data_IF_765471679847
#
_entry.id   IF_765471679847
#
_cell.length_a   1.000
_cell.length_b   1.000
_cell.length_c   1.000
_cell.angle_alpha   90.00
_cell.angle_beta   90.00
_cell.angle_gamma   90.00
#
_symmetry.space_group_name_H-M   'P 1'
#
loop_
_entity.id
_entity.type
_entity.pdbx_description
1 polymer ?
#
# COMPACT_ATOMS: atom_id res chain seq x y z
N UNK A 1 -23.51 13.26 -2.33
CA UNK A 1 -21.92 14.23 -2.35
C UNK A 1 -21.61 14.10 -3.68
N UNK A 2 -21.55 14.51 -4.45
CA UNK A 2 -20.73 14.68 -5.67
C UNK A 2 -19.19 15.32 -5.38
N UNK A 3 -18.36 14.36 -4.78
CA UNK A 3 -17.13 14.88 -4.69
C UNK A 3 -16.21 14.47 -5.35
N UNK A 4 -14.79 14.55 -5.44
CA UNK A 4 -13.59 14.04 -6.00
C UNK A 4 -12.56 13.85 -4.99
N UNK A 5 -12.05 12.58 -5.83
CA UNK A 5 -11.15 11.92 -4.77
C UNK A 5 -9.74 12.14 -5.71
N UNK A 6 -8.27 12.58 -5.54
CA UNK A 6 -7.49 12.42 -6.24
C UNK A 6 -6.79 11.10 -5.39
N UNK A 7 -5.73 10.08 -6.02
CA UNK A 7 -5.22 9.73 -5.69
C UNK A 7 -3.93 9.51 -6.02
N UNK A 8 -2.91 10.25 -5.18
CA UNK A 8 -1.39 10.22 -5.15
C UNK A 8 -0.23 9.01 -5.30
N UNK A 9 -1.21 8.51 -6.93
CA UNK A 9 -0.10 7.63 -6.72
C UNK A 9 -0.09 7.09 -8.63
N UNK A 10 1.28 6.78 -9.39
CA UNK A 10 0.97 6.52 -10.88
C UNK A 10 0.90 4.99 -11.21
N UNK A 11 0.59 4.34 -9.71
CA UNK A 11 0.71 2.86 -9.92
C UNK A 11 -1.05 1.98 -10.37
N UNK A 12 -0.56 1.51 -11.68
CA UNK A 12 -2.17 1.32 -12.27
C UNK A 12 -2.59 0.22 -11.61
N UNK A 13 -1.93 -0.82 -10.91
CA UNK A 13 -2.41 -2.17 -10.15
C UNK A 13 -3.02 -1.53 -8.85
N UNK A 14 -2.70 -0.64 -7.70
CA UNK A 14 -3.06 0.14 -7.42
C UNK A 14 -4.14 0.46 -7.17
N UNK A 15 -4.58 1.86 -8.31
CA UNK A 15 -5.77 2.33 -8.48
C UNK A 15 -6.90 1.45 -9.25
N UNK A 16 -6.71 0.52 -9.71
CA UNK A 16 -7.38 -1.12 -9.94
C UNK A 16 -8.01 -1.54 -8.45
N UNK A 17 -6.71 -1.89 -7.53
CA UNK A 17 -7.51 -2.21 -6.20
C UNK A 17 -8.10 -0.91 -5.39
N UNK A 18 -7.70 0.36 -5.37
CA UNK A 18 -8.19 1.42 -4.84
C UNK A 18 -10.00 1.83 -5.40
N UNK A 19 -10.47 1.81 -6.56
CA UNK A 19 -11.37 1.79 -7.18
C UNK A 19 -12.29 1.05 -6.89
N UNK A 20 -11.87 -0.02 -6.56
CA UNK A 20 -13.00 -1.38 -6.50
C UNK A 20 -13.45 -1.04 -4.74
N UNK A 21 -12.83 -1.15 -3.75
CA UNK A 21 -12.66 -0.86 -2.72
C UNK A 21 -13.70 0.33 -2.07
N UNK A 22 -13.56 1.87 -2.63
CA UNK A 22 -13.76 3.05 -2.57
C UNK A 22 -15.21 3.23 -3.55
N UNK A 23 -15.59 2.24 -4.42
CA UNK A 23 -17.09 2.40 -5.04
C UNK A 23 -18.00 2.81 -4.52
N UNK A 24 -18.37 2.38 -3.65
CA UNK A 24 -19.72 2.63 -3.14
C UNK A 24 -19.40 3.95 -2.01
N UNK A 25 -18.43 4.59 -2.24
CA UNK A 25 -18.48 6.12 -1.47
C UNK A 25 -19.20 7.19 -2.73
N UNK A 26 -19.68 6.68 -3.54
CA UNK A 26 -20.39 7.35 -4.60
C UNK A 26 -19.72 8.90 -5.13
N UNK A 27 -18.11 9.05 -5.31
CA UNK A 27 -17.65 9.80 -5.09
C UNK A 27 -16.59 9.17 -6.86
N UNK A 28 -16.26 10.54 -7.34
CA UNK A 28 -15.14 9.88 -8.57
C UNK A 28 -13.99 9.65 -8.33
N UNK A 29 -13.29 9.04 -8.57
CA UNK A 29 -11.80 8.73 -8.29
C UNK A 29 -10.78 8.50 -9.64
N UNK A 30 -9.59 9.93 -8.92
CA UNK A 30 -8.99 10.05 -10.51
C UNK A 30 -7.70 9.80 -9.98
N UNK A 31 -6.51 9.28 -10.65
CA UNK A 31 -4.90 9.32 -10.65
C UNK A 31 -4.96 10.45 -10.68
N UNK A 32 -3.57 10.81 -10.13
CA UNK A 32 -2.46 12.03 -10.56
C UNK A 32 -2.53 12.29 -11.75
N UNK A 33 -2.40 11.60 -12.92
CA UNK A 33 -2.31 11.68 -14.56
C UNK A 33 -3.46 12.24 -14.96
N UNK A 34 -4.74 11.47 -14.18
CA UNK A 34 -6.10 11.82 -14.73
C UNK A 34 -6.67 13.26 -14.26
N UNK A 35 -5.95 13.76 -13.32
CA UNK A 35 -6.35 14.75 -12.56
C UNK A 35 -5.23 15.86 -12.76
N UNK A 36 -4.63 16.09 -14.19
CA UNK A 36 -3.59 16.52 -14.08
C UNK A 36 -2.50 17.37 -13.66
N UNK A 37 -2.18 16.39 -12.54
CA UNK A 37 -1.24 16.37 -11.27
C UNK A 37 -0.13 15.63 -11.99
N UNK A 38 1.25 16.66 -11.95
CA UNK A 38 2.47 15.74 -12.31
C UNK A 38 3.80 16.51 -11.48
N UNK A 39 2.93 16.29 -10.09
CA UNK A 39 4.17 16.15 -9.00
C UNK A 39 4.81 14.67 -8.19
N UNK A 40 6.90 15.45 -8.54
CA UNK A 40 7.33 14.38 -8.01
C UNK A 40 7.01 14.96 -6.37
N UNK A 41 7.34 13.61 -5.52
CA UNK A 41 7.38 14.13 -3.84
C UNK A 41 8.54 12.77 -3.22
N UNK A 42 8.99 13.55 -3.03
CA UNK A 42 10.61 12.63 -2.21
C UNK A 42 10.03 12.48 -0.84
N UNK A 43 10.08 11.22 -0.58
CA UNK A 43 9.38 10.16 0.28
C UNK A 43 10.68 10.15 1.45
N UNK A 44 11.22 11.09 2.18
CA UNK A 44 12.42 11.34 3.27
C UNK A 44 12.08 11.03 4.32
N UNK A 45 10.14 10.36 4.68
CA UNK A 45 9.58 10.39 6.34
C UNK A 45 10.54 8.54 6.22
N UNK A 46 10.71 8.27 8.13
CA UNK A 46 11.15 7.27 8.42
C UNK A 46 10.03 5.97 8.69
N UNK A 47 8.85 6.70 8.41
CA UNK A 47 7.85 5.95 8.62
C UNK A 47 6.80 5.68 7.48
N UNK A 48 5.63 5.13 7.11
CA UNK A 48 4.85 4.95 6.13
C UNK A 48 3.92 5.87 6.60
N UNK A 49 3.68 6.05 7.61
CA UNK A 49 2.79 7.37 7.97
C UNK A 49 3.09 8.90 7.51
N UNK A 50 4.74 8.93 7.72
CA UNK A 50 4.77 10.15 7.28
C UNK A 50 5.02 10.67 5.82
N UNK A 51 5.94 9.14 4.90
CA UNK A 51 5.60 9.22 3.55
C UNK A 51 4.29 9.78 3.04
N UNK A 52 3.48 8.91 3.51
CA UNK A 52 1.69 9.13 3.38
C UNK A 52 1.30 10.44 3.07
N UNK A 53 1.66 10.86 4.38
CA UNK A 53 0.93 12.72 4.77
C UNK A 53 2.05 13.37 4.15
N UNK A 54 3.14 13.36 3.87
CA UNK A 54 4.41 13.83 2.84
C UNK A 54 3.24 14.11 1.40
N UNK A 55 2.87 13.28 0.91
CA UNK A 55 2.41 13.06 -0.50
C UNK A 55 1.03 13.67 -0.35
N UNK A 56 -0.22 13.32 0.75
CA UNK A 56 -1.06 13.98 0.03
C UNK A 56 -1.19 15.50 0.65
N UNK A 57 -0.39 16.16 1.64
CA UNK A 57 0.09 17.11 1.62
C UNK A 57 0.48 18.11 0.29
N UNK A 58 2.13 17.44 -0.22
CA UNK A 58 2.33 18.25 -1.47
C UNK A 58 0.90 17.87 -2.89
N UNK A 59 0.06 17.21 -2.72
CA UNK A 59 -0.42 16.99 -3.66
C UNK A 59 -1.34 17.70 -3.18
N UNK A 60 -2.22 17.65 -2.37
CA UNK A 60 -3.77 18.41 -1.82
C UNK A 60 -3.56 19.97 -1.80
N UNK A 61 -2.26 20.76 -1.64
CA UNK A 61 -1.81 21.99 -2.43
C UNK A 61 -2.04 22.63 -3.32
N UNK A 62 -2.26 21.49 -4.07
CA UNK A 62 -2.26 21.84 -5.72
C UNK A 62 -3.66 21.58 -6.19
N UNK A 63 -4.44 21.41 -5.49
CA UNK A 63 -6.21 21.05 -5.75
C UNK A 63 -7.30 21.39 -4.68
N UNK A 64 -8.36 21.59 -5.03
CA UNK A 64 -9.63 21.44 -4.24
C UNK A 64 -10.61 20.10 -3.89
N UNK A 65 -9.34 19.10 -4.37
CA UNK A 65 -10.09 17.61 -4.10
C UNK A 65 -9.78 17.55 -2.91
N UNK A 66 -10.59 16.10 -2.40
CA UNK A 66 -9.57 15.43 -1.36
C UNK A 66 -8.61 14.48 -1.83
N UNK A 67 -7.49 14.60 -1.58
CA UNK A 67 -6.56 14.12 -2.02
C UNK A 67 -5.78 12.79 -0.70
N UNK A 68 -5.91 11.17 -1.17
CA UNK A 68 -5.61 10.40 -0.84
C UNK A 68 -4.09 10.03 -1.05
N UNK A 69 -3.19 9.97 -0.23
CA UNK A 69 -2.10 8.84 -0.65
C UNK A 69 -1.39 7.88 0.37
N UNK A 70 -0.86 7.05 -0.32
CA UNK A 70 -0.78 5.60 0.49
C UNK A 70 0.86 5.67 0.37
N UNK A 71 1.05 4.85 1.37
CA UNK A 71 2.92 4.66 1.39
C UNK A 71 2.42 2.83 1.89
N UNK A 72 3.10 1.86 1.40
CA UNK A 72 3.14 0.47 1.65
C UNK A 72 4.33 0.19 1.37
N UNK A 73 4.71 -1.25 2.83
CA UNK A 73 5.87 -1.99 2.24
C UNK A 73 5.67 -3.39 2.38
N UNK A 74 6.69 -3.78 2.54
CA UNK A 74 6.98 -5.16 3.61
C UNK A 74 8.14 -4.72 4.85
N UNK A 75 7.29 -5.55 5.75
CA UNK A 75 8.51 -5.55 6.87
C UNK A 75 8.65 -7.34 7.58
N UNK A 76 9.90 -7.12 7.15
CA UNK A 76 10.32 -8.55 7.53
C UNK A 76 11.34 -8.54 8.36
N UNK A 77 10.49 -9.44 9.89
CA UNK A 77 11.01 -9.52 11.18
C UNK A 77 12.84 -10.21 11.64
N UNK A 78 12.73 -11.14 11.05
CA UNK A 78 14.13 -11.57 11.05
C UNK A 78 15.24 -10.62 10.43
N UNK A 79 15.03 -9.58 9.72
CA UNK A 79 15.68 -8.75 8.95
C UNK A 79 15.45 -7.10 9.42
N UNK A 80 15.22 -6.84 10.92
CA UNK A 80 15.13 -5.83 11.34
C UNK A 80 13.85 -5.33 10.81
N UNK A 81 12.96 -5.72 10.46
CA UNK A 81 11.79 -4.76 9.34
C UNK A 81 12.36 -4.28 7.92
N UNK A 82 13.13 -4.99 7.57
CA UNK A 82 13.88 -4.39 6.29
C UNK A 82 12.80 -5.26 5.20
N UNK A 83 12.43 -4.92 4.16
CA UNK A 83 13.03 -3.35 3.58
C UNK A 83 11.99 -2.65 3.99
N UNK A 84 11.10 -2.53 4.42
CA UNK A 84 10.32 -1.35 5.39
C UNK A 84 9.90 -0.32 4.35
N UNK A 85 10.18 1.20 4.78
CA UNK A 85 9.77 2.36 3.94
C UNK A 85 10.79 2.07 2.45
N UNK A 86 11.88 1.32 2.69
CA UNK A 86 12.29 1.33 1.50
C UNK A 86 12.03 -0.22 0.31
N UNK A 87 10.99 -0.53 0.75
CA UNK A 87 10.03 -1.66 -0.05
C UNK A 87 10.00 -1.27 -1.89
N UNK A 88 9.91 -0.39 -2.41
CA UNK A 88 9.53 0.24 -3.60
C UNK A 88 11.40 -0.04 -4.19
N UNK A 89 12.13 0.50 -3.47
CA UNK A 89 13.53 0.71 -4.37
C UNK A 89 14.32 -0.17 -3.29
N UNK A 90 14.04 -0.77 -2.44
CA UNK A 90 14.65 -2.08 -1.89
C UNK A 90 16.25 -2.60 -3.74
N UNK A 91 17.31 -2.67 -3.33
CA UNK A 91 18.32 -2.95 -4.36
C UNK A 91 18.08 -1.70 -5.56
N UNK A 92 17.41 -0.71 -5.11
CA UNK A 92 17.35 -0.29 -6.16
C UNK A 92 15.77 0.55 -7.27
N UNK A 93 15.72 1.45 -7.75
CA UNK A 93 14.06 1.53 -8.16
C UNK A 93 13.98 0.67 -8.89
N UNK A 94 14.82 0.43 -10.58
CA UNK A 94 15.03 -0.12 -11.12
C UNK A 94 14.99 -1.63 -11.39
N UNK A 95 15.80 -2.18 -10.00
CA UNK A 95 15.51 -3.81 -10.05
C UNK A 95 14.31 -4.59 -10.23
N UNK A 96 14.37 -5.77 -10.78
CA UNK A 96 13.07 -6.43 -11.13
C UNK A 96 12.68 -7.20 -9.58
N UNK A 97 11.46 -6.91 -9.20
CA UNK A 97 10.71 -7.71 -8.12
C UNK A 97 11.38 -8.93 -8.27
N UNK A 98 11.20 -9.94 -9.28
CA UNK A 98 12.09 -11.27 -9.00
C UNK A 98 13.75 -11.37 -8.23
N UNK A 99 14.47 -10.35 -8.83
CA UNK A 99 15.63 -9.95 -8.05
C UNK A 99 15.43 -9.58 -6.56
N UNK A 100 14.50 -8.99 -5.95
CA UNK A 100 14.22 -8.30 -4.58
C UNK A 100 13.76 -9.54 -3.83
N UNK A 101 12.74 -10.28 -4.71
CA UNK A 101 11.69 -11.47 -3.68
C UNK A 101 13.28 -12.78 -3.81
N UNK A 102 14.22 -13.03 -4.57
CA UNK A 102 14.57 -13.74 -4.26
C UNK A 102 15.86 -13.58 -3.35
N UNK A 103 15.65 -12.09 -3.50
CA UNK A 103 17.25 -11.48 -1.75
C UNK A 103 16.82 -11.69 -0.71
N UNK A 104 15.47 -11.48 -1.13
CA UNK A 104 14.71 -11.79 0.53
C UNK A 104 14.86 -13.19 0.68
N UNK A 105 14.48 -14.00 0.31
CA UNK A 105 14.20 -15.45 0.30
C UNK A 105 15.85 -15.85 0.94
N UNK A 106 16.83 -15.54 0.53
CA UNK A 106 18.34 -15.96 -0.24
C UNK A 106 18.93 -15.43 1.64
N UNK A 107 18.66 -14.11 1.77
CA UNK A 107 18.70 -13.83 3.37
C UNK A 107 18.16 -14.39 4.56
N UNK A 108 16.95 -14.76 4.08
CA UNK A 108 16.36 -15.64 5.24
C UNK A 108 16.94 -17.49 4.91
N UNK A 109 18.06 -17.97 4.02
CA UNK A 109 18.33 -19.31 4.01
C UNK A 109 19.11 -19.71 5.35
N UNK A 110 18.00 -21.28 5.98
CA UNK A 110 18.65 -21.72 6.60
C UNK A 110 18.04 -20.76 8.28
N UNK A 111 16.69 -20.01 7.94
CA UNK A 111 15.77 -19.30 8.81
C UNK A 111 14.69 -20.31 9.08
N UNK A 112 14.35 -20.85 10.26
CA UNK A 112 13.55 -21.80 10.12
C UNK A 112 12.17 -21.10 9.92
N UNK A 113 11.16 -21.71 10.00
CA UNK A 113 9.85 -21.06 9.53
C UNK A 113 9.02 -19.96 10.61
N UNK A 114 9.00 -20.41 11.62
CA UNK A 114 8.64 -19.87 12.86
C UNK A 114 9.24 -18.45 13.34
N UNK A 115 10.58 -18.41 12.50
CA UNK A 115 11.13 -16.90 12.32
C UNK A 115 11.47 -16.21 11.34
N UNK A 116 10.43 -16.41 9.95
CA UNK A 116 10.44 -15.99 8.83
C UNK A 116 8.82 -15.17 8.75
N UNK A 117 8.46 -14.87 10.15
CA UNK A 117 7.20 -13.62 10.10
C UNK A 117 7.83 -12.61 9.35
N UNK A 118 6.59 -12.01 9.02
CA UNK A 118 6.85 -10.64 8.22
C UNK A 118 5.34 -10.03 8.06
N UNK A 119 4.97 -9.00 7.74
CA UNK A 119 3.63 -8.13 7.42
C UNK A 119 4.02 -7.35 6.47
N UNK A 120 3.02 -6.93 5.74
CA UNK A 120 2.52 -6.36 5.05
C UNK A 120 1.75 -4.65 5.30
N UNK A 121 2.57 -3.94 5.32
CA UNK A 121 1.86 -2.52 5.72
C UNK A 121 1.53 -1.23 4.64
N UNK A 122 0.11 -1.03 4.78
CA UNK A 122 -0.48 0.10 4.16
C UNK A 122 -0.71 1.48 5.02
N UNK A 123 -0.42 2.33 5.45
CA UNK A 123 -0.29 4.05 5.38
C UNK A 123 -1.74 4.71 4.57
N UNK A 124 -2.33 4.99 4.99
CA UNK A 124 -3.23 6.05 4.18
C UNK A 124 -3.17 7.12 4.80
N UNK A 125 -3.22 8.63 4.31
CA UNK A 125 -3.03 9.95 4.42
C UNK A 125 -4.20 10.66 4.01
N UNK A 126 -5.22 11.10 4.10
CA UNK A 126 -6.36 12.15 3.70
C UNK A 126 -6.25 13.66 3.61
N UNK A 127 -5.63 14.36 2.77
CA UNK A 127 -5.58 15.87 2.97
C UNK A 127 -6.89 16.26 2.28
N UNK A 128 -7.65 17.19 3.48
CA UNK A 128 -9.08 17.90 3.06
C UNK A 128 -8.93 18.87 2.90
N UNK A 129 -10.08 19.55 1.80
CA UNK A 129 -9.68 21.09 1.05
C UNK A 129 -9.85 21.80 2.06
N UNK A 130 -10.35 21.51 3.19
CA UNK A 130 -10.06 22.39 4.66
C UNK A 130 -8.74 22.59 5.14
N UNK A 131 -8.30 21.25 4.94
CA UNK A 131 -6.20 21.54 5.78
C UNK A 131 -6.37 20.53 6.61
N UNK A 132 -7.73 19.81 6.86
CA UNK A 132 -7.42 18.65 7.40
C UNK A 132 -6.97 17.38 7.20
N UNK A 133 -6.41 16.64 7.89
CA UNK A 133 -5.20 15.18 7.50
C UNK A 133 -6.13 14.25 8.34
N UNK A 134 -6.48 13.44 8.00
CA UNK A 134 -6.70 11.98 8.42
C UNK A 134 -5.35 11.07 7.91
N UNK A 135 -5.43 9.92 8.78
CA UNK A 135 -4.43 9.26 8.83
C UNK A 135 -5.65 7.58 9.42
N UNK A 136 -4.92 6.41 8.32
CA UNK A 136 -5.20 5.30 8.90
C UNK A 136 -3.91 4.30 8.31
N UNK A 137 -3.74 3.26 9.40
CA UNK A 137 -2.98 1.70 9.07
C UNK A 137 -3.99 0.20 8.87
N UNK A 138 -3.39 -0.33 7.71
CA UNK A 138 -3.73 -1.92 8.05
C UNK A 138 -2.75 -2.85 7.65
N UNK A 139 -2.53 -3.87 8.25
CA UNK A 139 -1.81 -4.77 8.00
C UNK A 139 -2.71 -6.21 8.05
N UNK A 140 -1.47 -7.18 7.06
CA UNK A 140 -1.48 -8.70 7.13
C UNK A 140 -0.10 -9.16 7.40
N UNK A 141 -0.40 -9.89 8.24
CA UNK A 141 0.95 -10.79 8.54
C UNK A 141 0.61 -12.23 8.19
N UNK A 142 1.86 -12.30 7.71
CA UNK A 142 2.33 -13.55 7.16
C UNK A 142 3.59 -13.75 7.43
N UNK A 143 3.94 -15.44 6.08
CA UNK A 143 5.71 -14.73 6.59
C UNK A 143 6.44 -15.27 5.09
N UNK A 144 7.48 -14.56 4.93
CA UNK A 144 8.60 -15.30 3.60
C UNK A 144 8.39 -16.61 3.45
N UNK A 145 7.96 -17.05 2.23
CA UNK A 145 7.76 -18.42 1.38
C UNK A 145 9.60 -18.64 1.22
N UNK A 146 9.80 -19.86 1.07
CA UNK A 146 11.16 -20.65 0.22
C UNK A 146 11.19 -20.54 -1.09
N UNK A 147 10.43 -19.79 -1.74
CA UNK A 147 10.08 -19.80 -3.41
C UNK A 147 9.23 -19.02 -3.90
N UNK A 148 9.14 -18.34 -5.02
CA UNK A 148 8.03 -17.26 -5.44
C UNK A 148 6.80 -18.37 -5.49
N UNK A 149 5.88 -18.23 -5.68
CA UNK A 149 4.36 -18.83 -5.88
C UNK A 149 3.12 -17.97 -5.83
N UNK A 150 2.74 -18.41 -7.39
CA UNK A 150 1.57 -17.53 -8.23
C UNK A 150 1.73 -16.62 -8.61
N UNK A 151 1.19 -15.91 -9.96
CA UNK A 151 1.28 -15.13 -10.65
C UNK A 151 0.38 -14.09 -10.57
N UNK A 152 -0.38 -14.28 -10.08
CA UNK A 152 -1.32 -12.52 -9.08
C UNK A 152 -0.57 -11.61 -8.79
N UNK A 153 -1.40 -10.24 -8.50
CA UNK A 153 -1.05 -9.75 -7.32
C UNK A 153 0.36 -8.47 -7.77
N UNK A 154 1.41 -8.01 -7.46
CA UNK A 154 2.74 -7.15 -7.57
C UNK A 154 3.42 -7.29 -6.79
N UNK A 155 4.68 -6.76 -7.28
CA UNK A 155 5.74 -6.78 -6.24
C UNK A 155 6.33 -7.68 -5.41
N UNK A 156 5.95 -7.75 -3.80
CA UNK A 156 6.29 -9.02 -2.88
C UNK A 156 5.50 -10.04 -2.76
N UNK A 157 4.46 -9.93 -3.44
CA UNK A 157 3.26 -11.19 -3.43
C UNK A 157 3.37 -12.64 -3.48
N UNK A 158 4.30 -12.80 -4.50
CA UNK A 158 4.71 -14.03 -4.86
C UNK A 158 5.61 -14.36 -3.94
N UNK A 159 5.99 -14.09 -2.31
CA UNK A 159 6.88 -15.08 -1.50
C UNK A 159 6.37 -14.51 -0.22
N UNK A 160 5.45 -13.32 -0.05
CA UNK A 160 4.61 -13.62 0.82
C UNK A 160 3.42 -14.58 0.96
N UNK A 161 3.40 -15.37 2.34
CA UNK A 161 2.98 -16.35 2.17
C UNK A 161 1.80 -16.36 3.25
N UNK A 162 0.72 -17.07 3.38
CA UNK A 162 -0.50 -16.61 4.29
C UNK A 162 -0.68 -18.09 4.90
N UNK A 163 0.31 -18.76 6.04
CA UNK A 163 -0.37 -19.89 6.16
C UNK A 163 -1.50 -20.59 6.58
N UNK A 164 -2.36 -19.71 6.94
CA UNK A 164 -4.18 -19.48 7.24
C UNK A 164 -4.74 -20.23 5.80
N UNK A 165 -4.00 -19.60 5.41
CA UNK A 165 -4.94 -20.15 3.71
C UNK A 165 -3.95 -21.19 2.59
N UNK A 166 -2.84 -21.91 3.05
CA UNK A 166 -2.17 -22.53 2.49
C UNK A 166 -1.52 -22.14 1.32
N UNK A 167 -1.42 -20.57 1.17
CA UNK A 167 -0.85 -19.83 -0.29
C UNK A 167 -0.05 -18.50 -0.37
N UNK A 168 0.43 -18.41 -1.24
CA UNK A 168 1.27 -16.65 -1.46
C UNK A 168 -0.13 -16.01 -1.25
N UNK A 169 -0.11 -14.52 -1.50
CA UNK A 169 -0.80 -13.08 -2.05
C UNK A 169 -0.72 -13.64 -3.36
N UNK A 170 -0.22 -13.28 -4.09
CA UNK A 170 0.00 -14.06 -5.57
C UNK A 170 -0.64 -15.06 -6.05
N UNK A 171 -1.47 -15.98 -4.88
CA UNK A 171 -2.29 -17.18 -5.56
C UNK A 171 -3.70 -16.38 -5.50
N UNK A 172 -4.22 -15.64 -4.19
CA UNK A 172 -5.12 -15.55 -4.25
C UNK A 172 -6.10 -14.24 -5.40
N UNK A 173 -7.42 -15.02 -5.15
CA UNK A 173 -8.48 -14.05 -6.26
C UNK A 173 -7.98 -12.18 -5.81
N UNK A 174 -8.21 -11.68 -6.74
CA UNK A 174 -8.23 -10.00 -6.42
C UNK A 174 -9.39 -9.40 -5.37
N UNK A 175 -10.76 -10.15 -5.40
CA UNK A 175 -11.65 -9.89 -4.33
C UNK A 175 -11.19 -10.62 -2.99
N UNK A 176 -10.55 -11.68 -2.79
CA UNK A 176 -10.09 -12.34 -1.71
C UNK A 176 -8.60 -11.45 -1.34
N UNK A 177 -8.05 -11.18 -1.95
CA UNK A 177 -6.61 -10.01 -1.68
C UNK A 177 -7.17 -8.84 -1.05
N UNK A 178 -8.28 -8.48 -1.54
CA UNK A 178 -8.83 -7.05 -1.46
C UNK A 178 -9.45 -6.82 0.18
N UNK A 179 -10.30 -8.34 0.14
CA UNK A 179 -10.66 -8.33 1.83
C UNK A 179 -9.22 -8.80 2.80
N UNK A 180 -8.29 -9.30 2.49
CA UNK A 180 -7.44 -9.78 3.56
C UNK A 180 -6.70 -8.73 3.58
N UNK A 181 -6.13 -7.69 2.54
CA UNK A 181 -4.96 -7.47 2.41
C UNK A 181 -4.70 -6.02 3.36
N UNK A 182 -3.84 -5.54 3.36
CA UNK A 182 -2.98 -4.06 3.87
C UNK A 182 -3.59 -3.23 3.22
N UNK A 183 -3.85 -3.15 2.29
CA UNK A 183 -4.17 -2.05 1.70
C UNK A 183 -5.77 -1.41 1.72
N UNK A 184 -6.59 -2.97 1.50
CA UNK A 184 -7.80 -3.01 1.99
C UNK A 184 -8.59 -2.47 3.25
N UNK A 185 -7.95 -2.95 3.95
CA UNK A 185 -7.63 -2.46 5.65
C UNK A 185 -7.59 -1.27 6.02
N UNK A 186 -6.29 -0.41 5.43
CA UNK A 186 -6.63 0.76 5.21
C UNK A 186 -7.70 1.30 4.52
N UNK A 187 -7.85 1.32 3.83
CA UNK A 187 -8.64 2.17 2.49
C UNK A 187 -9.99 1.62 3.33
N UNK A 188 -10.37 0.68 3.90
CA UNK A 188 -12.05 0.39 4.57
C UNK A 188 -11.72 1.14 5.83
N UNK A 189 -10.63 1.61 6.56
CA UNK A 189 -10.79 2.27 7.36
C UNK A 189 -11.02 3.98 7.13
N UNK A 190 -10.20 4.28 5.94
CA UNK A 190 -10.38 5.69 5.70
C UNK A 190 -11.38 5.92 5.47
N UNK A 191 -12.23 5.20 4.47
CA UNK A 191 -13.45 5.31 3.81
C UNK A 191 -14.54 5.96 5.22
N UNK A 192 -14.26 5.20 6.19
CA UNK A 192 -15.69 5.13 7.71
C UNK A 192 -14.74 7.08 8.59
N UNK A 193 -13.13 7.09 7.95
CA UNK A 193 -13.05 8.75 8.73
C UNK A 193 -14.01 9.90 7.63
N UNK A 194 -13.89 9.34 6.36
CA UNK A 194 -13.54 10.16 5.16
C UNK A 194 -15.28 10.66 5.54
N UNK A 195 -16.58 9.61 5.87
CA UNK A 195 -17.74 10.05 5.98
C UNK A 195 -17.84 10.76 7.55
N UNK A 196 -17.50 10.31 8.03
CA UNK A 196 -17.52 10.99 9.74
C UNK A 196 -17.11 12.66 9.24
N UNK A 197 -15.53 12.88 8.73
CA UNK A 197 -15.42 13.90 8.47
C UNK A 197 -16.11 14.93 7.75
N UNK A 198 -16.89 14.41 6.50
CA UNK A 198 -17.97 14.47 5.61
C UNK A 198 -19.29 15.13 6.36
N UNK A 199 -19.60 14.66 6.89
CA UNK A 199 -20.93 14.97 7.79
C UNK A 199 -20.69 15.67 8.97
N UNK A 200 -19.38 16.19 9.46
CA UNK A 200 -19.29 16.86 10.69
C UNK A 200 -18.98 18.43 10.22
#
# INVERSE_FOLDING_TARGET
>A
MTGKIVFATGNAGKMKEIRLILADLGMEIYSMKEAGIQTEVEENGTTFEENAVLKAKAIGEQTDAIVLADDSGLEVDYLNKEPGVYSARYLGEDTSYRIKNQSLIDRLDGVPEEKRTARFVCAIAAHLPDGRMLTTRGTIEGIIGYEERGEGGFGYDPIFYLPEYGCSTAELSMEKKNELSHRGKALRAMKEELKKALEA
#
